data_IF_009222558620
#
_entry.id   IF_009222558620
#
_cell.length_a   1.000
_cell.length_b   1.000
_cell.length_c   1.000
_cell.angle_alpha   90.00
_cell.angle_beta   90.00
_cell.angle_gamma   90.00
#
_symmetry.space_group_name_H-M   'P 1'
#
loop_
_entity.id
_entity.type
_entity.pdbx_description
1 polymer ?
#
# COMPACT_ATOMS: atom_id res chain seq x y z
N UNK A 1 -7.20 20.14 2.36
CA UNK A 1 -6.72 19.97 0.57
C UNK A 1 -6.10 20.51 0.02
N UNK A 2 -4.83 19.55 -0.58
CA UNK A 2 -4.05 20.63 -1.26
C UNK A 2 -3.82 20.67 -2.62
N UNK A 3 -3.58 21.80 -3.12
CA UNK A 3 -3.47 22.45 -4.78
C UNK A 3 -2.23 22.44 -5.16
N UNK A 4 -1.36 22.28 -6.01
CA UNK A 4 -0.30 22.53 -6.81
C UNK A 4 -0.75 23.10 -8.37
N UNK A 5 -0.96 24.36 -8.75
CA UNK A 5 -1.44 24.46 -10.53
C UNK A 5 0.11 25.27 -11.17
N UNK A 6 0.92 24.37 -11.88
CA UNK A 6 1.61 25.04 -12.24
C UNK A 6 2.70 25.59 -11.52
N UNK A 7 3.04 25.03 -10.87
CA UNK A 7 4.44 25.06 -10.30
C UNK A 7 5.43 25.22 -10.57
N UNK A 8 6.66 26.16 -10.75
CA UNK A 8 7.56 26.15 -11.11
C UNK A 8 9.06 26.55 -9.74
N UNK A 9 9.97 25.73 -9.85
CA UNK A 9 11.00 26.30 -8.72
C UNK A 9 12.45 26.25 -9.29
N UNK A 10 13.30 27.36 -8.89
CA UNK A 10 14.55 27.07 -9.61
C UNK A 10 15.72 27.47 -7.87
N UNK A 11 16.54 27.30 -8.12
CA UNK A 11 17.83 27.79 -7.02
C UNK A 11 18.60 28.66 -7.31
N UNK A 12 18.95 28.60 -8.72
CA UNK A 12 20.00 29.00 -9.37
C UNK A 12 19.44 29.57 -10.99
N UNK A 13 19.96 30.22 -11.58
CA UNK A 13 19.36 30.96 -13.17
C UNK A 13 19.45 29.54 -14.09
N UNK A 14 20.24 28.43 -13.86
CA UNK A 14 20.58 27.58 -14.85
C UNK A 14 20.08 26.05 -14.20
N UNK A 15 19.27 26.00 -13.29
CA UNK A 15 18.86 24.15 -12.96
C UNK A 15 17.67 24.57 -12.30
N UNK A 16 16.12 24.23 -13.31
CA UNK A 16 15.03 23.82 -12.24
C UNK A 16 15.04 23.15 -11.70
N UNK A 17 14.39 23.10 -10.23
CA UNK A 17 14.35 21.71 -9.53
C UNK A 17 12.84 20.97 -9.41
N UNK A 18 11.96 22.16 -9.82
CA UNK A 18 10.63 22.09 -9.66
C UNK A 18 10.30 22.81 -11.22
N UNK A 19 9.66 21.47 -12.03
CA UNK A 19 8.88 22.65 -13.75
C UNK A 19 7.67 21.83 -13.94
N UNK A 20 6.61 22.97 -14.04
CA UNK A 20 5.22 22.74 -14.26
C UNK A 20 4.41 21.80 -13.18
N UNK A 21 4.71 21.68 -12.23
CA UNK A 21 3.82 20.68 -10.76
C UNK A 21 2.64 21.20 -10.53
N UNK A 22 1.45 20.19 -11.09
CA UNK A 22 0.27 20.36 -11.03
C UNK A 22 0.28 18.96 -10.21
N UNK A 23 -0.82 19.09 -9.07
CA UNK A 23 -1.37 18.15 -8.35
C UNK A 23 -2.14 18.39 -7.36
N UNK A 24 -2.72 17.18 -7.05
CA UNK A 24 -3.99 17.61 -6.08
C UNK A 24 -3.91 16.88 -4.68
N UNK A 25 -3.98 17.08 -3.85
CA UNK A 25 -3.65 16.05 -2.56
C UNK A 25 -5.49 16.13 -1.62
N UNK A 26 -6.13 15.14 -1.50
CA UNK A 26 -7.15 15.09 -1.16
C UNK A 26 -7.18 15.44 0.46
N UNK A 27 -7.78 15.97 1.02
CA UNK A 27 -8.40 16.13 2.73
C UNK A 27 -8.70 14.21 3.27
N UNK A 28 -7.42 14.47 4.15
CA UNK A 28 -7.39 12.92 4.83
C UNK A 28 -6.61 12.00 4.25
N UNK A 29 -5.89 12.13 3.06
CA UNK A 29 -5.24 11.18 2.34
C UNK A 29 -3.60 11.18 2.96
N UNK A 30 -3.03 9.56 2.76
CA UNK A 30 -2.10 9.43 3.38
C UNK A 30 -0.87 9.38 1.90
N UNK A 31 -0.62 10.60 1.46
CA UNK A 31 0.07 11.15 0.14
C UNK A 31 1.63 10.52 0.27
N UNK A 32 2.11 9.71 -0.76
CA UNK A 32 3.29 9.65 -1.07
C UNK A 32 3.97 10.43 -2.08
N UNK A 33 5.19 11.34 -1.87
CA UNK A 33 6.25 11.78 -2.94
C UNK A 33 7.51 10.67 -3.09
N UNK A 34 7.47 10.29 -4.50
CA UNK A 34 8.84 9.03 -4.57
C UNK A 34 9.28 9.52 -5.55
N UNK A 35 10.28 9.09 -5.82
CA UNK A 35 11.67 9.51 -6.80
C UNK A 35 13.03 9.21 -6.57
N UNK A 36 13.86 9.46 -8.03
CA UNK A 36 15.24 9.33 -7.33
C UNK A 36 15.90 10.46 -6.19
N UNK A 37 17.07 10.45 -5.41
CA UNK A 37 17.68 12.07 -4.75
C UNK A 37 17.55 12.73 -6.18
N UNK A 38 17.48 14.04 -5.18
CA UNK A 38 17.90 15.03 -5.83
C UNK A 38 16.52 16.07 -7.01
N UNK A 39 15.82 14.79 -6.98
CA UNK A 39 14.19 15.11 -8.28
C UNK A 39 13.63 16.15 -7.92
N UNK A 40 13.45 16.77 -6.91
CA UNK A 40 12.77 17.95 -6.23
C UNK A 40 11.61 17.45 -5.09
N UNK A 41 11.58 16.33 -4.75
CA UNK A 41 10.44 15.90 -3.27
C UNK A 41 10.73 16.83 -2.33
N UNK A 42 11.66 17.08 -1.47
CA UNK A 42 12.03 18.14 -0.44
C UNK A 42 11.20 19.08 -0.76
N UNK A 43 12.15 19.64 -1.84
CA UNK A 43 11.53 21.24 -2.64
C UNK A 43 10.57 21.30 -2.17
N UNK A 44 9.46 20.43 -2.87
CA UNK A 44 7.95 20.32 -2.87
C UNK A 44 7.61 20.53 -1.72
N UNK A 45 7.71 19.52 -0.97
CA UNK A 45 7.14 18.98 0.29
C UNK A 45 7.15 20.33 0.74
N UNK A 46 8.31 21.07 1.03
CA UNK A 46 8.77 22.70 1.97
C UNK A 46 7.98 23.82 1.06
N UNK A 47 7.49 23.55 0.03
CA UNK A 47 6.60 24.79 -0.72
C UNK A 47 5.46 24.96 0.47
N UNK A 48 4.78 23.52 0.61
CA UNK A 48 3.60 23.19 1.68
C UNK A 48 3.48 24.08 2.67
N UNK A 49 4.55 24.11 3.69
CA UNK A 49 4.72 25.22 4.67
C UNK A 49 5.94 26.21 4.41
N UNK A 50 5.97 26.53 3.38
CA UNK A 50 6.45 28.21 3.46
C UNK A 50 8.22 27.96 3.33
N UNK A 51 8.90 26.63 3.64
CA UNK A 51 10.05 26.79 3.95
C UNK A 51 10.62 27.34 2.94
N UNK A 52 10.37 26.94 1.37
CA UNK A 52 10.97 27.09 0.43
C UNK A 52 9.39 28.09 -0.09
N UNK A 53 10.42 29.03 -1.42
CA UNK A 53 9.12 29.72 -1.95
C UNK A 53 9.53 29.36 -3.32
N UNK A 54 8.16 29.61 -4.15
CA UNK A 54 8.02 29.30 -5.46
C UNK A 54 8.43 30.53 -6.55
N UNK A 55 8.65 30.41 -7.79
CA UNK A 55 8.90 31.41 -8.83
C UNK A 55 7.25 31.81 -9.81
N UNK A 56 7.03 31.12 -10.11
CA UNK A 56 5.63 31.21 -10.40
C UNK A 56 4.37 29.65 -10.28
N UNK A 57 2.98 29.80 -10.60
CA UNK A 57 2.54 29.21 -10.22
C UNK A 57 1.53 29.56 -9.05
N UNK A 58 0.48 28.81 -8.43
CA UNK A 58 -0.23 28.14 -7.74
C UNK A 58 -0.51 27.35 -6.61
N UNK A 59 -0.25 27.75 -5.26
CA UNK A 59 -0.43 26.60 -4.26
C UNK A 59 -1.43 26.95 -3.22
N UNK A 60 -2.07 26.06 -3.07
CA UNK A 60 -3.70 26.52 -2.76
C UNK A 60 -3.87 25.25 -1.17
N UNK A 61 -3.97 25.87 0.04
CA UNK A 61 -4.61 24.81 0.87
C UNK A 61 -6.01 25.28 1.67
N UNK A 62 -6.72 24.18 1.01
CA UNK A 62 -8.24 24.19 1.53
C UNK A 62 -9.01 25.78 0.72
N UNK A 63 -8.10 25.92 -0.38
CA UNK A 63 -8.97 26.59 -1.42
C UNK A 63 -8.08 28.04 -1.04
N UNK A 64 -7.41 28.69 0.08
CA UNK A 64 -6.77 29.46 -0.03
C UNK A 64 -5.28 29.21 -0.02
N UNK A 65 -4.90 30.11 -0.83
CA UNK A 65 -3.48 30.73 -1.40
C UNK A 65 -3.08 30.76 -0.05
N UNK A 66 -1.43 29.57 -0.26
CA UNK A 66 -0.31 29.90 0.51
C UNK A 66 0.42 31.03 1.14
N UNK A 67 0.46 32.12 0.38
CA UNK A 67 0.92 33.04 0.53
C UNK A 67 0.43 33.93 1.14
N UNK A 68 -1.33 33.98 1.16
CA UNK A 68 -1.92 34.47 2.15
C UNK A 68 -2.00 34.45 3.33
N UNK A 69 -1.77 32.80 3.92
CA UNK A 69 -1.89 32.73 5.35
C UNK A 69 -0.50 33.00 5.96
N UNK A 70 -1.10 33.38 7.06
CA UNK A 70 -0.20 33.81 7.80
C UNK A 70 1.09 32.88 8.52
N UNK A 71 2.25 32.88 8.61
CA UNK A 71 3.25 32.23 9.27
C UNK A 71 2.80 31.22 10.29
N UNK A 72 2.35 32.26 11.53
CA UNK A 72 1.60 31.73 12.60
C UNK A 72 0.37 31.00 12.75
N UNK A 73 -0.61 31.44 11.67
CA UNK A 73 -1.28 30.18 11.79
C UNK A 73 -1.21 29.06 10.35
N UNK A 74 -0.52 28.98 9.63
CA UNK A 74 0.10 27.96 8.99
C UNK A 74 0.69 26.82 10.01
N UNK A 75 1.59 27.01 11.06
CA UNK A 75 2.10 26.63 11.78
C UNK A 75 1.60 25.88 13.08
N UNK A 76 -0.44 26.27 13.27
CA UNK A 76 -1.21 25.64 13.73
C UNK A 76 -1.88 24.49 12.86
N UNK A 77 -1.80 24.98 11.19
CA UNK A 77 -2.43 24.08 10.53
C UNK A 77 -1.77 22.59 10.10
N UNK A 78 0.10 22.93 9.72
CA UNK A 78 0.66 21.82 9.69
C UNK A 78 1.69 21.56 10.54
N UNK A 79 1.99 19.73 10.51
CA UNK A 79 2.94 19.53 11.37
C UNK A 79 4.04 19.23 10.38
N UNK A 80 5.26 19.07 10.79
CA UNK A 80 6.24 18.88 10.24
C UNK A 80 7.18 17.93 11.17
N UNK A 81 7.10 16.87 10.43
CA UNK A 81 8.95 15.87 10.94
C UNK A 81 9.84 16.03 9.69
N UNK A 82 11.20 16.10 10.36
CA UNK A 82 11.88 16.24 9.32
C UNK A 82 12.90 15.04 9.77
N UNK A 83 13.39 14.66 9.04
CA UNK A 83 14.46 13.72 8.68
C UNK A 83 15.32 14.02 9.70
N UNK A 84 15.55 12.25 10.34
CA UNK A 84 16.52 11.96 11.62
C UNK A 84 15.95 12.99 12.61
N UNK A 85 14.03 12.89 13.11
CA UNK A 85 13.45 13.31 14.29
C UNK A 85 14.05 15.20 14.37
N UNK A 86 15.22 15.62 14.15
CA UNK A 86 15.27 17.13 14.22
C UNK A 86 14.95 17.70 15.65
N UNK A 87 15.07 16.79 16.69
CA UNK A 87 14.84 17.81 18.01
C UNK A 87 16.06 18.05 18.44
N UNK A 88 15.52 19.14 19.30
CA UNK A 88 16.12 20.29 19.80
C UNK A 88 16.94 19.44 21.50
N UNK A 89 18.57 19.32 20.90
CA UNK A 89 18.93 18.64 22.24
C UNK A 89 19.21 19.39 23.66
N UNK A 90 19.15 20.37 24.15
CA UNK A 90 18.88 20.64 25.25
C UNK A 90 17.32 21.03 25.77
N UNK A 91 16.45 20.41 24.96
CA UNK A 91 14.91 20.36 25.52
C UNK A 91 14.97 18.92 25.71
N UNK A 92 14.40 19.06 27.05
CA UNK A 92 13.94 17.77 27.21
C UNK A 92 12.66 16.83 26.00
N UNK A 93 12.33 15.37 26.41
CA UNK A 93 11.50 15.28 25.41
C UNK A 93 10.05 15.92 25.46
N UNK A 94 9.83 15.98 26.61
CA UNK A 94 8.50 16.72 26.96
C UNK A 94 8.50 18.03 26.46
N UNK A 95 9.52 19.00 26.77
CA UNK A 95 9.71 20.12 26.03
C UNK A 95 9.83 19.66 24.75
N UNK A 96 10.53 19.59 23.57
CA UNK A 96 10.51 19.29 22.17
C UNK A 96 9.02 19.34 21.94
N UNK A 97 8.16 18.30 22.60
CA UNK A 97 6.87 18.07 21.82
C UNK A 97 6.12 19.54 22.38
N UNK A 98 6.18 20.17 23.59
CA UNK A 98 5.39 21.31 24.11
C UNK A 98 5.84 22.40 23.70
N UNK A 99 6.93 22.59 22.49
CA UNK A 99 7.46 24.26 22.10
C UNK A 99 6.50 24.93 21.32
N UNK A 100 5.60 24.31 20.23
CA UNK A 100 4.87 25.01 19.60
C UNK A 100 3.63 25.50 20.14
N UNK A 101 3.04 24.71 21.10
CA UNK A 101 2.08 24.73 22.43
C UNK A 101 1.88 25.89 22.89
N UNK A 102 3.73 26.22 23.41
CA UNK A 102 4.03 26.92 24.44
C UNK A 102 4.35 28.56 23.38
N UNK A 103 4.94 28.39 22.47
CA UNK A 103 4.50 29.41 21.78
C UNK A 103 3.16 29.81 20.96
N UNK A 104 2.49 29.09 21.37
CA UNK A 104 0.54 29.62 20.60
C UNK A 104 0.41 29.91 22.16
N UNK A 105 1.01 30.30 23.17
CA UNK A 105 0.68 30.94 24.44
C UNK A 105 -0.95 29.51 25.02
N UNK A 106 -0.74 28.75 24.84
CA UNK A 106 -1.64 27.67 25.73
C UNK A 106 -0.85 27.12 26.68
N UNK A 107 -2.53 27.07 28.10
CA UNK A 107 -2.03 27.11 29.13
C UNK A 107 -1.35 25.68 29.69
N UNK A 108 -0.45 25.79 30.76
CA UNK A 108 1.03 25.01 31.36
C UNK A 108 -0.01 23.42 31.33
N UNK A 109 -1.05 23.95 32.27
CA UNK A 109 -1.94 22.36 32.46
C UNK A 109 -2.67 21.57 31.13
N UNK A 110 -3.02 22.12 30.16
CA UNK A 110 -3.58 21.78 28.65
C UNK A 110 -1.99 21.10 28.29
N UNK A 111 -1.19 21.93 28.14
CA UNK A 111 0.23 21.70 27.37
C UNK A 111 0.79 19.99 27.94
N UNK A 112 0.54 20.02 29.56
CA UNK A 112 1.53 18.85 30.39
C UNK A 112 -0.09 17.52 30.15
N UNK A 113 -1.31 17.94 29.78
CA UNK A 113 -1.82 17.04 29.56
C UNK A 113 -1.63 16.52 27.91
N UNK A 114 -1.57 16.88 26.99
CA UNK A 114 -1.52 17.06 25.64
C UNK A 114 0.00 16.11 25.58
N UNK A 115 1.09 16.59 26.06
CA UNK A 115 2.27 15.74 25.74
C UNK A 115 2.49 14.27 26.43
N UNK A 116 1.82 13.90 27.12
CA UNK A 116 1.31 12.81 28.09
C UNK A 116 1.01 11.95 26.77
N UNK A 117 -0.60 12.44 26.40
CA UNK A 117 -1.02 11.75 25.62
C UNK A 117 -0.83 11.61 24.19
N UNK A 118 0.32 12.67 24.02
CA UNK A 118 1.14 12.39 22.91
C UNK A 118 1.88 10.94 22.90
N UNK A 119 2.78 10.98 23.94
CA UNK A 119 4.07 10.16 24.15
C UNK A 119 2.99 8.80 24.09
N UNK A 120 1.70 8.89 24.82
CA UNK A 120 1.20 7.51 25.17
C UNK A 120 0.83 6.96 23.51
N UNK A 121 0.42 7.79 22.84
CA UNK A 121 -0.09 7.71 21.58
C UNK A 121 1.21 7.27 20.06
N UNK A 122 2.90 7.78 20.36
CA UNK A 122 3.48 7.23 20.15
C UNK A 122 4.21 5.60 20.58
N UNK A 123 3.76 5.35 21.69
CA UNK A 123 4.14 3.95 22.40
C UNK A 123 5.63 4.10 23.03
N UNK A 124 5.41 5.66 23.50
CA UNK A 124 6.70 5.98 24.58
C UNK A 124 6.01 6.39 25.76
N UNK A 125 6.16 5.77 26.82
CA UNK A 125 6.01 5.71 28.18
C UNK A 125 6.06 7.13 28.96
N UNK A 126 5.20 7.84 29.44
CA UNK A 126 5.68 9.45 29.50
C UNK A 126 6.20 9.46 30.64
N UNK A 127 6.09 8.87 32.04
CA UNK A 127 7.25 8.54 33.56
C UNK A 127 8.31 8.25 32.84
N UNK A 128 8.69 7.63 31.78
CA UNK A 128 10.12 7.69 31.37
C UNK A 128 10.57 8.09 30.84
N UNK A 129 9.95 8.51 29.72
CA UNK A 129 10.48 9.43 28.68
C UNK A 129 10.61 10.95 28.85
N UNK A 130 9.18 11.61 29.27
CA UNK A 130 9.36 12.97 29.20
C UNK A 130 10.48 13.96 29.70
N UNK A 131 11.09 13.28 30.69
CA UNK A 131 11.93 13.89 31.16
C UNK A 131 13.85 13.60 30.46
N UNK A 132 13.15 12.98 29.61
CA UNK A 132 14.91 12.57 28.83
C UNK A 132 15.05 13.29 27.95
N UNK A 133 16.62 13.40 27.85
CA UNK A 133 16.76 14.27 26.16
C UNK A 133 17.42 13.34 24.92
N UNK A 134 17.31 14.51 24.03
CA UNK A 134 17.30 13.64 22.82
C UNK A 134 18.41 12.36 22.81
N UNK A 135 19.49 13.03 23.52
CA UNK A 135 20.84 12.15 23.75
C UNK A 135 20.44 10.57 24.34
N UNK A 136 19.72 10.80 25.30
CA UNK A 136 19.25 9.28 25.85
C UNK A 136 18.74 8.27 25.48
N UNK A 137 18.09 9.30 23.91
CA UNK A 137 16.78 8.03 23.21
C UNK A 137 18.07 6.87 22.16
N UNK A 138 16.94 6.24 21.41
CA UNK A 138 17.36 5.60 20.26
C UNK A 138 16.98 6.33 18.87
N UNK A 139 17.83 5.87 17.82
CA UNK A 139 16.98 6.56 16.54
C UNK A 139 15.67 6.80 16.84
N UNK A 140 14.97 5.54 16.74
CA UNK A 140 13.51 5.07 16.67
C UNK A 140 13.12 5.80 17.73
N UNK A 141 13.48 6.53 18.85
CA UNK A 141 12.61 6.56 19.72
C UNK A 141 11.93 8.51 19.67
N UNK A 142 13.90 8.97 19.35
CA UNK A 142 13.96 10.21 18.53
C UNK A 142 12.97 10.35 17.33
N UNK A 143 12.62 9.10 16.41
CA UNK A 143 11.65 9.48 15.22
C UNK A 143 10.35 9.79 16.07
N UNK A 144 10.41 8.69 16.74
CA UNK A 144 8.36 8.82 17.54
C UNK A 144 8.47 10.14 18.36
N UNK A 145 9.36 10.64 18.97
CA UNK A 145 8.78 12.25 19.45
C UNK A 145 9.14 13.04 18.39
N UNK A 146 9.59 13.11 17.36
CA UNK A 146 9.69 14.03 15.87
C UNK A 146 7.91 13.79 15.67
N UNK A 147 7.42 12.89 15.34
CA UNK A 147 6.03 12.67 15.08
C UNK A 147 5.31 13.10 16.20
N UNK A 148 5.44 13.00 17.76
CA UNK A 148 4.55 13.24 18.77
C UNK A 148 4.36 14.99 18.50
N UNK A 149 5.39 15.61 18.21
CA UNK A 149 6.07 16.80 17.93
C UNK A 149 4.75 17.57 16.88
N UNK A 150 4.73 16.68 15.57
CA UNK A 150 4.15 17.47 14.66
C UNK A 150 2.76 17.19 14.69
N UNK A 151 2.25 15.72 15.43
CA UNK A 151 1.04 16.13 16.10
C UNK A 151 0.48 17.02 17.45
N UNK A 152 1.61 18.08 18.29
CA UNK A 152 1.19 18.50 18.98
C UNK A 152 -0.08 19.75 19.16
N UNK A 153 0.10 20.11 17.76
CA UNK A 153 -1.06 21.25 18.08
C UNK A 153 -2.15 20.75 16.79
N UNK A 154 -2.43 19.60 17.17
CA UNK A 154 -4.24 18.58 16.20
C UNK A 154 -3.90 18.95 15.01
N UNK A 155 -3.01 19.63 14.14
CA UNK A 155 -3.30 19.98 12.84
C UNK A 155 -3.83 18.96 11.58
N UNK A 156 -4.33 19.47 10.55
CA UNK A 156 -5.16 18.89 9.55
C UNK A 156 -4.54 18.24 9.00
N UNK A 157 -2.79 19.16 8.85
CA UNK A 157 -1.98 18.32 7.59
C UNK A 157 -0.45 18.20 7.94
N UNK A 158 -0.09 16.86 8.21
CA UNK A 158 1.46 16.24 8.41
C UNK A 158 2.42 16.18 7.22
N UNK A 159 3.49 16.48 7.24
CA UNK A 159 4.58 16.60 6.31
C UNK A 159 5.58 15.77 7.03
N UNK A 160 6.07 14.83 6.07
CA UNK A 160 7.19 14.02 6.63
C UNK A 160 8.41 13.51 5.44
N UNK A 161 9.37 14.41 5.89
CA UNK A 161 10.17 14.30 4.76
C UNK A 161 11.47 12.90 5.33
N UNK A 162 11.40 11.80 4.77
CA UNK A 162 12.11 10.81 4.92
C UNK A 162 12.10 9.93 6.11
N UNK A 163 10.83 10.01 7.07
CA UNK A 163 10.61 9.76 8.13
C UNK A 163 11.17 8.87 8.84
N UNK A 164 11.24 7.34 7.79
CA UNK A 164 11.56 6.17 8.16
C UNK A 164 13.52 5.82 7.98
N UNK A 165 13.97 6.51 7.00
CA UNK A 165 15.12 6.56 6.66
C UNK A 165 16.78 5.76 7.34
N UNK A 166 16.22 6.18 8.49
CA UNK A 166 17.74 6.21 9.86
C UNK A 166 17.49 4.94 10.40
N UNK A 167 16.10 4.42 10.46
CA UNK A 167 15.34 2.78 11.21
C UNK A 167 16.14 1.94 10.94
N UNK A 168 16.31 0.69 11.55
CA UNK A 168 15.97 -0.35 11.51
C UNK A 168 14.83 -0.95 11.13
N UNK A 169 14.96 -1.98 10.20
CA UNK A 169 13.76 -2.92 9.66
C UNK A 169 12.56 -2.95 10.41
N UNK A 170 12.67 -3.38 11.80
CA UNK A 170 12.03 -3.79 12.84
C UNK A 170 11.20 -2.72 13.41
N UNK A 171 12.10 -1.47 13.67
CA UNK A 171 11.39 -0.06 14.29
C UNK A 171 10.73 0.34 13.35
N UNK A 172 11.60 0.18 11.93
CA UNK A 172 10.56 1.12 10.62
C UNK A 172 9.31 0.44 10.22
N UNK A 173 9.14 -0.73 10.55
CA UNK A 173 7.69 -1.40 10.25
C UNK A 173 6.68 -1.05 11.79
N UNK A 174 7.53 -0.87 12.76
CA UNK A 174 6.35 -0.72 13.92
C UNK A 174 5.83 1.02 13.80
N UNK A 175 6.59 1.64 13.39
CA UNK A 175 6.50 3.44 12.95
C UNK A 175 5.70 3.62 12.02
N UNK A 176 5.90 2.96 10.78
CA UNK A 176 4.79 2.76 9.74
C UNK A 176 3.23 2.89 9.95
N UNK A 177 3.05 1.19 10.66
CA UNK A 177 1.84 1.02 11.38
C UNK A 177 1.36 2.09 12.09
N UNK A 178 2.03 3.03 12.64
CA UNK A 178 1.61 3.39 13.91
C UNK A 178 1.28 5.09 13.16
N UNK A 179 1.75 5.32 12.23
CA UNK A 179 1.50 6.66 11.06
C UNK A 179 0.26 6.32 10.47
N UNK A 180 -0.24 4.85 10.23
CA UNK A 180 -1.28 4.56 9.61
C UNK A 180 -2.88 4.64 10.50
N UNK A 181 -2.32 3.75 11.46
CA UNK A 181 -3.47 4.00 12.82
C UNK A 181 -3.38 5.20 13.03
N UNK A 182 -2.30 5.90 12.98
CA UNK A 182 -2.78 7.90 13.56
C UNK A 182 -3.42 8.11 12.76
N UNK A 183 -3.37 8.45 11.19
CA UNK A 183 -3.76 8.92 10.16
C UNK A 183 -5.22 8.75 10.67
N UNK A 184 -5.49 7.21 10.35
CA UNK A 184 -6.85 6.70 10.01
C UNK A 184 -7.53 7.31 11.56
N UNK A 185 -7.19 7.02 12.37
CA UNK A 185 -7.66 7.69 13.74
C UNK A 185 -8.63 9.12 13.80
N UNK A 186 -7.31 9.85 13.21
CA UNK A 186 -7.54 11.71 13.19
C UNK A 186 -7.84 12.51 11.96
N UNK A 187 -7.72 10.79 10.62
CA UNK A 187 -8.44 11.72 9.76
C UNK A 187 -7.74 13.05 8.89
N UNK A 188 -6.30 12.77 9.50
CA UNK A 188 -5.11 14.00 9.07
C UNK A 188 -5.05 13.45 7.62
N UNK A 189 -4.47 14.66 6.71
CA UNK A 189 -3.52 14.34 5.50
C UNK A 189 -2.79 14.06 5.64
N UNK A 190 -1.66 13.36 5.41
CA UNK A 190 -0.39 12.80 5.25
C UNK A 190 0.24 13.25 4.18
N UNK A 191 1.47 14.04 4.14
CA UNK A 191 2.13 13.89 2.71
C UNK A 191 3.81 13.40 3.82
N UNK A 192 3.86 12.40 3.08
CA UNK A 192 5.16 11.93 3.07
C UNK A 192 6.50 11.43 1.71
N UNK A 193 7.65 11.92 2.28
CA UNK A 193 8.66 12.01 1.05
C UNK A 193 9.49 11.03 1.42
N UNK A 194 9.74 9.62 0.13
CA UNK A 194 10.28 8.50 0.42
C UNK A 194 11.29 8.34 -0.93
N UNK A 195 12.54 7.57 -0.87
CA UNK A 195 12.62 7.18 -1.94
C UNK A 195 12.29 5.40 -1.93
N UNK A 196 12.01 4.92 -0.87
CA UNK A 196 11.45 3.31 -0.66
C UNK A 196 10.32 3.15 -1.65
N UNK A 197 10.13 2.36 -2.26
CA UNK A 197 8.99 1.74 -2.98
C UNK A 197 8.33 0.97 -2.07
N UNK A 198 8.70 -0.11 -1.26
CA UNK A 198 7.97 -0.82 0.04
C UNK A 198 7.71 0.20 1.11
N UNK A 199 7.72 1.25 1.19
CA UNK A 199 7.33 2.19 2.31
C UNK A 199 5.81 2.41 1.64
N UNK A 200 6.22 3.38 0.23
CA UNK A 200 5.31 3.55 -0.53
C UNK A 200 3.85 3.11 -0.36
N UNK A 201 4.21 1.39 -0.92
CA UNK A 201 3.25 0.94 -1.29
C UNK A 201 3.13 0.26 -0.12
N UNK A 202 3.49 -0.12 1.18
CA UNK A 202 2.89 -0.41 2.62
C UNK A 202 1.76 0.42 3.23
N UNK A 203 2.19 2.02 3.12
CA UNK A 203 1.27 2.87 3.77
C UNK A 203 0.63 3.91 2.30
N UNK A 204 0.89 4.11 1.83
CA UNK A 204 0.30 5.06 0.95
C UNK A 204 -0.90 5.01 0.36
N UNK A 205 -1.99 5.67 0.40
CA UNK A 205 -2.97 6.06 -0.42
C UNK A 205 -2.96 6.23 -2.09
N UNK A 206 -1.99 7.20 -2.00
CA UNK A 206 -1.79 7.32 -3.62
C UNK A 206 0.06 7.78 -3.43
N UNK A 207 0.53 7.19 -4.80
CA UNK A 207 1.50 7.62 -4.76
C UNK A 207 1.90 8.59 -6.47
N UNK A 208 2.85 9.55 -5.97
CA UNK A 208 3.19 10.71 -6.94
C UNK A 208 4.56 10.28 -7.54
N UNK A 209 4.52 9.83 -8.63
CA UNK A 209 6.42 9.91 -9.38
C UNK A 209 6.83 11.23 -9.60
N UNK A 210 8.13 11.40 -8.60
CA UNK A 210 8.60 12.73 -9.25
C UNK A 210 9.97 12.43 -10.36
N UNK A 211 10.11 12.92 -11.47
CA UNK A 211 10.97 12.82 -11.97
C UNK A 211 11.69 14.37 -12.73
N UNK A 212 12.84 14.62 -12.13
CA UNK A 212 13.40 16.04 -13.09
C UNK A 212 12.52 17.06 -12.85
N UNK A 213 11.88 16.78 -11.57
CA UNK A 213 11.12 17.69 -11.16
C UNK A 213 9.61 18.18 -11.93
N UNK A 214 9.39 17.25 -12.47
CA UNK A 214 8.14 16.78 -13.40
C UNK A 214 7.30 15.30 -12.34
N UNK A 215 6.21 15.81 -12.00
CA UNK A 215 5.02 14.96 -11.89
C UNK A 215 5.10 13.76 -12.72
N UNK A 216 5.45 12.73 -13.03
CA UNK A 216 5.34 11.40 -14.24
C UNK A 216 3.92 10.42 -14.05
N UNK A 217 3.48 10.34 -12.92
CA UNK A 217 2.16 9.75 -12.67
C UNK A 217 1.96 9.49 -11.41
N UNK A 218 0.91 10.19 -10.73
CA UNK A 218 0.06 9.75 -9.07
C UNK A 218 -1.04 8.91 -9.70
N UNK A 219 -0.87 7.97 -8.73
CA UNK A 219 -2.44 7.13 -8.96
C UNK A 219 -1.84 6.07 -7.34
N UNK A 220 -2.71 5.22 -7.20
CA UNK A 220 -3.12 4.29 -6.28
C UNK A 220 -1.77 3.43 -6.24
N UNK A 221 -1.17 2.56 -5.65
CA UNK A 221 -0.16 1.61 -5.42
C UNK A 221 -0.22 0.52 -6.43
N UNK A 222 -1.60 0.03 -6.09
CA UNK A 222 -2.30 -1.59 -7.02
C UNK A 222 -2.01 -0.85 -8.85
N UNK A 223 -2.71 0.51 -8.92
CA UNK A 223 -2.31 0.80 -10.04
C UNK A 223 -1.03 0.95 -10.51
N UNK A 224 -0.34 1.73 -9.95
CA UNK A 224 1.30 2.10 -10.48
C UNK A 224 2.16 0.77 -10.81
N UNK A 225 1.93 -0.43 -9.71
CA UNK A 225 2.25 -1.49 -9.95
C UNK A 225 1.75 -2.31 -11.21
N UNK A 226 0.66 -2.20 -10.91
CA UNK A 226 0.08 -3.26 -12.98
C UNK A 226 0.38 -2.34 -13.91
N UNK A 227 0.17 -0.76 -13.85
CA UNK A 227 0.19 0.17 -15.29
C UNK A 227 1.49 0.68 -14.89
N UNK A 228 2.48 0.69 -14.85
CA UNK A 228 3.52 1.86 -14.68
C UNK A 228 3.55 2.75 -16.16
N UNK A 229 3.67 4.03 -16.32
CA UNK A 229 3.01 4.77 -17.19
C UNK A 229 4.96 4.80 -18.21
N UNK A 230 5.58 4.64 -17.57
CA UNK A 230 7.01 4.75 -18.43
C UNK A 230 7.82 3.13 -17.89
N UNK A 231 9.25 3.33 -18.57
CA UNK A 231 10.07 2.25 -18.04
C UNK A 231 10.92 3.30 -17.03
N UNK A 232 10.73 4.04 -16.75
CA UNK A 232 11.61 4.64 -15.76
C UNK A 232 10.85 4.29 -14.17
N UNK A 233 9.57 4.21 -14.20
CA UNK A 233 8.92 3.85 -12.69
C UNK A 233 8.65 2.54 -13.40
N UNK A 234 8.51 1.76 -13.88
CA UNK A 234 8.76 0.42 -14.01
C UNK A 234 10.44 -0.54 -13.30
N UNK A 235 11.25 0.27 -14.13
CA UNK A 235 12.60 -0.40 -13.68
C UNK A 235 12.78 0.05 -11.97
N UNK A 236 12.43 1.49 -10.90
CA UNK A 236 12.28 1.96 -10.65
C UNK A 236 11.21 0.89 -8.98
N UNK A 237 9.99 0.12 -10.00
CA UNK A 237 9.14 -0.09 -8.87
C UNK A 237 10.24 -2.01 -8.88
N UNK A 238 10.97 -2.61 -9.95
CA UNK A 238 11.46 -3.76 -10.34
C UNK A 238 10.10 -4.83 -10.92
N UNK A 239 10.62 -5.90 -11.43
CA UNK A 239 9.83 -6.35 -12.09
C UNK A 239 8.56 -7.28 -11.66
N UNK A 240 9.22 -7.65 -10.17
CA UNK A 240 8.42 -8.59 -8.81
C UNK A 240 7.71 -8.33 -8.06
N UNK A 241 7.90 -6.88 -8.17
CA UNK A 241 7.23 -6.69 -6.48
C UNK A 241 5.48 -6.67 -6.77
N UNK A 242 5.40 -6.57 -7.53
CA UNK A 242 3.41 -7.02 -7.80
C UNK A 242 3.25 -8.08 -7.15
N UNK A 243 4.29 -9.19 -7.44
CA UNK A 243 4.13 -10.50 -6.96
C UNK A 243 4.37 -10.54 -5.35
N UNK A 244 5.59 -9.54 -5.03
CA UNK A 244 5.30 -9.83 -3.12
C UNK A 244 4.08 -8.86 -2.73
N UNK A 245 3.31 -8.26 -3.39
CA UNK A 245 2.19 -7.94 -2.47
C UNK A 245 0.74 -8.62 -2.88
N UNK A 246 0.70 -9.17 -2.62
CA UNK A 246 -0.45 -10.41 -2.90
C UNK A 246 -1.96 -9.53 -2.94
N UNK A 247 -1.94 -8.96 -1.62
CA UNK A 247 -3.32 -8.21 -1.76
C UNK A 247 -3.55 -6.94 -3.23
N UNK A 248 -2.54 -6.99 -4.30
CA UNK A 248 -2.99 -6.54 -4.90
C UNK A 248 -3.21 -7.14 -5.88
N UNK A 249 -2.71 -8.73 -6.29
CA UNK A 249 -3.67 -9.51 -7.07
C UNK A 249 -4.81 -9.70 -7.04
N UNK A 250 -6.15 -9.60 -8.44
CA UNK A 250 -7.06 -9.76 -8.20
C UNK A 250 -7.04 -11.24 -9.12
N UNK A 251 -8.32 -12.26 -8.15
CA UNK A 251 -8.30 -13.39 -8.86
C UNK A 251 -8.42 -13.14 -10.36
N UNK A 252 -9.13 -12.24 -11.57
CA UNK A 252 -9.04 -11.55 -13.09
C UNK A 252 -7.71 -11.43 -13.37
N UNK A 253 -6.49 -11.43 -12.80
CA UNK A 253 -4.83 -11.13 -13.32
C UNK A 253 -4.29 -12.59 -13.12
N UNK A 254 -4.81 -13.42 -12.40
CA UNK A 254 -4.42 -15.43 -12.84
C UNK A 254 -5.03 -16.20 -13.39
N UNK A 255 -6.61 -15.75 -13.15
CA UNK A 255 -7.47 -16.95 -13.77
C UNK A 255 -7.29 -16.96 -15.31
N UNK A 256 -8.10 -18.38 -15.21
CA UNK A 256 -8.23 -18.64 -16.99
C UNK A 256 -9.87 -18.90 -17.41
N UNK A 257 -9.63 -18.03 -18.71
CA UNK A 257 -11.11 -17.53 -19.09
C UNK A 257 -12.02 -18.61 -20.17
N UNK A 258 -11.63 -20.40 -20.01
CA UNK A 258 -12.18 -20.89 -20.64
C UNK A 258 -12.09 -22.01 -19.70
N UNK A 259 -13.19 -22.42 -19.01
CA UNK A 259 -13.35 -23.34 -17.80
C UNK A 259 -13.83 -25.13 -19.11
N UNK A 260 -13.71 -26.20 -18.32
CA UNK A 260 -14.71 -26.82 -18.70
C UNK A 260 -16.38 -27.12 -18.05
N UNK A 261 -17.20 -27.23 -18.95
CA UNK A 261 -18.20 -27.07 -18.57
C UNK A 261 -19.37 -27.99 -19.15
N UNK A 262 -20.29 -28.92 -18.39
CA UNK A 262 -21.13 -29.81 -18.89
C UNK A 262 -22.73 -28.88 -18.46
N UNK A 263 -23.35 -29.13 -19.75
CA UNK A 263 -24.91 -29.02 -19.11
C UNK A 263 -25.46 -30.14 -18.19
N UNK A 264 -26.61 -30.10 -17.24
CA UNK A 264 -27.08 -30.33 -16.21
C UNK A 264 -28.03 -31.50 -17.25
N UNK A 265 -28.37 -31.76 -18.45
CA UNK A 265 -28.88 -32.61 -18.62
C UNK A 265 -28.29 -33.53 -19.83
N UNK A 266 -26.70 -33.24 -19.38
CA UNK A 266 -25.77 -34.45 -20.23
C UNK A 266 -25.57 -35.82 -19.18
N UNK A 267 -25.46 -36.85 -19.77
CA UNK A 267 -25.02 -37.99 -19.09
C UNK A 267 -23.69 -38.45 -18.56
N UNK A 268 -23.49 -38.80 -17.70
CA UNK A 268 -22.50 -39.55 -16.38
C UNK A 268 -21.57 -39.93 -17.70
N UNK A 269 -21.56 -40.81 -18.43
CA UNK A 269 -20.55 -41.08 -19.70
C UNK A 269 -19.96 -39.35 -20.06
N UNK A 270 -20.57 -38.91 -20.92
CA UNK A 270 -20.53 -38.04 -21.40
C UNK A 270 -19.61 -36.96 -20.08
N UNK A 271 -19.52 -36.88 -19.52
CA UNK A 271 -19.20 -36.40 -18.18
C UNK A 271 -17.44 -36.70 -17.93
N UNK A 272 -17.71 -38.13 -17.95
CA UNK A 272 -16.09 -38.46 -17.53
C UNK A 272 -15.31 -38.94 -18.96
N UNK A 273 -16.06 -38.82 -20.01
CA UNK A 273 -15.71 -38.60 -21.44
C UNK A 273 -14.66 -37.26 -21.43
N UNK A 274 -15.60 -36.14 -20.77
CA UNK A 274 -14.71 -34.89 -20.80
C UNK A 274 -13.54 -34.73 -20.03
N UNK A 275 -13.61 -35.25 -19.27
CA UNK A 275 -12.64 -35.17 -17.97
C UNK A 275 -11.20 -36.06 -18.25
N UNK A 276 -11.93 -37.33 -18.36
CA UNK A 276 -10.37 -38.13 -19.30
C UNK A 276 -9.70 -37.50 -20.57
N UNK A 277 -10.91 -36.65 -21.49
CA UNK A 277 -10.26 -36.61 -22.76
C UNK A 277 -9.14 -34.93 -22.49
N UNK A 278 -9.65 -34.36 -21.36
CA UNK A 278 -8.92 -33.12 -20.60
C UNK A 278 -7.64 -33.93 -19.95
N UNK A 279 -7.54 -34.44 -19.31
CA UNK A 279 -7.00 -34.73 -17.97
C UNK A 279 -7.17 -33.89 -17.16
N UNK A 280 -8.72 -33.97 -16.40
CA UNK A 280 -8.91 -33.14 -15.13
C UNK A 280 -10.28 -33.81 -14.69
N UNK A 281 -10.07 -33.75 -13.26
CA UNK A 281 -11.05 -34.32 -12.43
C UNK A 281 -12.45 -33.88 -12.02
N UNK A 282 -13.22 -32.93 -12.41
CA UNK A 282 -13.80 -32.07 -12.04
C UNK A 282 -14.48 -31.29 -13.16
N UNK A 283 -15.50 -31.04 -13.05
CA UNK A 283 -15.99 -30.44 -14.62
C UNK A 283 -17.18 -28.86 -13.66
N UNK A 284 -17.49 -27.98 -14.40
CA UNK A 284 -18.71 -27.04 -13.81
C UNK A 284 -19.54 -27.25 -14.36
N UNK A 285 -20.93 -27.69 -13.78
CA UNK A 285 -21.83 -27.96 -14.23
C UNK A 285 -22.55 -26.66 -14.65
N UNK A 286 -23.32 -26.57 -15.62
CA UNK A 286 -23.87 -25.36 -15.97
C UNK A 286 -25.50 -25.97 -16.60
N UNK A 287 -26.46 -24.82 -16.45
CA UNK A 287 -28.30 -24.82 -16.49
C UNK A 287 -28.43 -23.72 -17.78
N UNK A 288 -29.43 -23.37 -17.90
CA UNK A 288 -30.17 -22.36 -18.92
C UNK A 288 -28.88 -21.22 -18.28
N UNK A 289 -29.06 -20.53 -20.23
CA UNK A 289 -28.10 -19.29 -20.10
C UNK A 289 -26.57 -19.41 -19.31
N UNK A 290 -26.23 -20.77 -19.43
CA UNK A 290 -24.21 -20.56 -19.35
C UNK A 290 -24.61 -20.78 -17.12
N UNK A 291 -25.82 -20.69 -16.41
CA UNK A 291 -25.54 -20.36 -15.12
C UNK A 291 -25.07 -21.43 -14.67
N UNK A 292 -24.16 -20.98 -13.45
CA UNK A 292 -23.52 -21.99 -12.84
C UNK A 292 -24.27 -23.10 -11.66
N UNK A 293 -24.24 -24.18 -11.46
CA UNK A 293 -25.49 -24.70 -11.05
C UNK A 293 -24.32 -25.68 -9.65
N UNK A 294 -23.02 -26.03 -9.98
CA UNK A 294 -22.64 -26.56 -8.97
C UNK A 294 -21.60 -27.31 -9.92
N UNK A 295 -20.85 -28.44 -9.17
CA UNK A 295 -19.45 -29.15 -9.78
C UNK A 295 -19.83 -30.10 -9.42
N UNK A 296 -19.07 -31.33 -10.65
CA UNK A 296 -18.95 -32.62 -10.47
C UNK A 296 -17.87 -33.22 -10.47
N UNK A 297 -17.58 -34.40 -9.66
CA UNK A 297 -15.98 -34.84 -9.39
C UNK A 297 -15.81 -35.90 -9.82
N UNK A 298 -14.98 -36.54 -10.78
CA UNK A 298 -14.34 -37.97 -11.06
C UNK A 298 -14.53 -38.81 -9.94
N UNK A 299 -14.29 -38.72 -8.54
CA UNK A 299 -14.50 -39.87 -7.85
C UNK A 299 -15.91 -39.60 -7.28
N UNK A 300 -16.60 -38.84 -7.41
CA UNK A 300 -18.08 -39.08 -7.20
C UNK A 300 -18.73 -39.90 -8.51
N UNK A 301 -18.36 -40.20 -9.06
CA UNK A 301 -18.66 -41.06 -10.42
C UNK A 301 -17.91 -42.48 -10.50
N UNK A 302 -17.12 -42.49 -9.36
CA UNK A 302 -16.65 -44.09 -9.85
C UNK A 302 -17.37 -45.01 -9.35
N UNK A 303 -18.41 -45.08 -8.62
CA UNK A 303 -19.24 -46.36 -7.91
C UNK A 303 -20.53 -46.14 -8.78
N UNK A 304 -20.61 -45.52 -10.03
CA UNK A 304 -22.23 -45.33 -10.68
C UNK A 304 -21.67 -46.85 -11.54
N UNK A 305 -23.19 -46.92 -11.82
CA UNK A 305 -23.12 -48.53 -12.64
C UNK A 305 -24.28 -47.99 -13.51
N UNK A 306 -24.85 -47.13 -13.58
CA UNK A 306 -25.91 -46.35 -14.63
C UNK A 306 -25.10 -45.14 -14.77
N UNK A 307 -24.30 -44.93 -16.61
CA UNK A 307 -23.62 -44.20 -16.76
C UNK A 307 -24.63 -43.37 -17.64
N UNK A 308 -25.95 -43.42 -18.14
CA UNK A 308 -26.44 -43.15 -19.02
C UNK A 308 -27.59 -41.96 -18.29
N UNK A 309 -27.68 -42.30 -16.81
CA UNK A 309 -27.96 -40.94 -16.15
C UNK A 309 -27.83 -39.68 -15.95
N UNK A 310 -28.58 -38.54 -16.08
CA UNK A 310 -28.48 -37.17 -16.20
C UNK A 310 -26.81 -37.03 -15.00
N UNK A 311 -26.19 -35.92 -15.18
CA UNK A 311 -25.39 -35.15 -14.39
C UNK A 311 -26.03 -34.77 -13.32
N UNK A 312 -27.14 -34.39 -13.57
CA UNK A 312 -28.16 -33.31 -12.48
C UNK A 312 -28.20 -34.07 -11.11
N UNK A 313 -27.95 -35.63 -10.85
CA UNK A 313 -28.13 -36.01 -9.84
C UNK A 313 -26.79 -36.19 -9.06
N UNK A 314 -25.72 -35.31 -9.55
CA UNK A 314 -24.55 -35.85 -9.24
C UNK A 314 -23.69 -34.21 -8.61
N UNK A 315 -24.49 -33.32 -8.94
CA UNK A 315 -24.32 -31.76 -8.39
C UNK A 315 -23.48 -32.00 -7.21
N UNK A 316 -22.54 -31.57 -7.06
CA UNK A 316 -21.81 -31.00 -5.50
C UNK A 316 -22.29 -29.69 -4.90
N UNK A 317 -22.52 -29.26 -4.27
CA UNK A 317 -22.78 -27.74 -3.57
C UNK A 317 -21.72 -28.01 -2.69
N UNK A 318 -20.66 -28.66 -2.50
CA UNK A 318 -19.06 -28.72 -1.68
C UNK A 318 -18.39 -28.17 -2.54
N UNK A 319 -17.70 -26.80 -3.22
CA UNK A 319 -17.21 -25.86 -4.14
C UNK A 319 -16.65 -24.84 -3.40
N UNK A 320 -15.66 -24.08 -3.10
CA UNK A 320 -15.01 -22.64 -3.19
C UNK A 320 -15.30 -22.33 -4.33
N UNK A 321 -16.00 -21.00 -4.71
CA UNK A 321 -15.76 -19.80 -5.48
C UNK A 321 -15.40 -18.85 -5.30
N UNK A 322 -14.89 -17.69 -6.16
CA UNK A 322 -14.43 -16.56 -5.43
C UNK A 322 -14.59 -15.64 -7.36
N UNK A 323 -14.78 -14.31 -6.76
CA UNK A 323 -14.98 -13.29 -7.42
C UNK A 323 -14.00 -12.45 -8.63
N UNK A 324 -14.13 -11.92 -9.56
CA UNK A 324 -13.06 -11.75 -10.11
C UNK A 324 -11.98 -10.34 -9.57
N UNK A 325 -12.94 -9.35 -8.29
CA UNK A 325 -12.68 -8.71 -7.88
C UNK A 325 -12.03 -9.35 -6.62
N UNK A 326 -12.01 -10.68 -6.05
CA UNK A 326 -11.47 -10.82 -5.16
C UNK A 326 -9.68 -10.22 -5.12
N UNK A 327 -9.17 -10.22 -3.98
CA UNK A 327 -7.53 -9.95 -4.14
C UNK A 327 -6.77 -11.78 -3.63
N UNK A 328 -5.92 -12.03 -4.12
CA UNK A 328 -4.92 -13.41 -3.80
C UNK A 328 -4.70 -13.88 -2.66
N UNK A 329 -4.57 -12.67 -1.81
CA UNK A 329 -4.74 -12.90 0.16
C UNK A 329 -5.71 -13.31 0.44
N UNK A 330 -7.40 -13.39 -0.24
CA UNK A 330 -8.42 -13.36 0.31
C UNK A 330 -8.61 -15.12 0.18
N UNK A 331 -8.78 -15.09 -1.33
CA UNK A 331 -7.95 -16.91 -2.14
C UNK A 331 -7.54 -17.66 -1.09
N UNK A 332 -6.05 -17.21 -0.71
CA UNK A 332 -5.23 -18.31 0.00
C UNK A 332 -6.27 -17.68 1.45
N UNK A 333 -6.69 -17.51 1.93
CA UNK A 333 -7.80 -17.13 3.60
C UNK A 333 -8.30 -18.41 3.53
N UNK A 334 -9.38 -18.42 2.27
CA UNK A 334 -9.91 -19.18 1.99
C UNK A 334 -9.78 -20.79 1.95
N UNK A 335 -8.80 -20.87 1.35
CA UNK A 335 -8.13 -22.20 1.05
C UNK A 335 -8.08 -22.55 2.41
N UNK A 336 -6.65 -21.88 3.48
CA UNK A 336 -6.58 -22.08 4.71
C UNK A 336 -7.60 -22.54 5.78
N UNK A 337 -8.64 -22.07 5.53
CA UNK A 337 -9.71 -22.02 6.68
C UNK A 337 -10.61 -23.56 6.47
N UNK A 338 -10.57 -23.82 4.88
CA UNK A 338 -11.19 -24.97 4.77
C UNK A 338 -11.03 -26.52 4.71
N UNK A 339 -9.54 -26.26 4.89
CA UNK A 339 -8.71 -27.56 4.77
C UNK A 339 -8.85 -28.39 3.46
N UNK A 340 -8.98 -27.87 2.60
CA UNK A 340 -8.85 -28.54 0.94
C UNK A 340 -7.83 -29.91 1.33
N UNK A 341 -7.54 -30.99 1.75
CA UNK A 341 -7.30 -31.67 1.51
C UNK A 341 -6.94 -32.64 0.04
N UNK A 342 -8.34 -32.98 -0.29
CA UNK A 342 -8.37 -34.38 -1.15
C UNK A 342 -8.94 -33.52 -2.54
N UNK A 343 -9.69 -32.86 -2.76
CA UNK A 343 -10.42 -32.20 -3.40
C UNK A 343 -10.35 -31.03 -4.32
N UNK A 344 -8.85 -30.23 -4.11
CA UNK A 344 -8.82 -29.05 -4.93
C UNK A 344 -8.47 -29.49 -6.78
N UNK A 345 -9.40 -29.46 -7.50
CA UNK A 345 -9.19 -29.37 -8.73
C UNK A 345 -9.28 -28.11 -9.46
N UNK A 346 -10.22 -27.19 -9.33
CA UNK A 346 -10.18 -25.80 -9.96
C UNK A 346 -11.27 -25.22 -8.99
N UNK A 347 -11.17 -24.23 -9.09
CA UNK A 347 -12.10 -22.92 -8.14
C UNK A 347 -12.98 -21.89 -9.29
N UNK A 348 -14.11 -22.27 -9.06
CA UNK A 348 -14.88 -21.22 -10.13
C UNK A 348 -14.76 -19.92 -10.00
N UNK A 349 -14.89 -19.37 -10.90
CA UNK A 349 -15.02 -17.88 -10.77
C UNK A 349 -16.17 -17.30 -11.20
N UNK A 350 -17.22 -16.93 -10.21
CA UNK A 350 -18.43 -16.48 -10.99
C UNK A 350 -18.60 -14.72 -10.56
N UNK A 351 -19.66 -14.61 -12.00
CA UNK A 351 -20.06 -13.05 -11.60
C UNK A 351 -21.46 -12.68 -10.80
N UNK A 352 -21.83 -11.85 -10.41
CA UNK A 352 -23.27 -11.61 -9.43
C UNK A 352 -23.88 -12.66 -9.68
N UNK A 353 -24.93 -12.91 -11.04
CA UNK A 353 -25.78 -14.10 -11.73
C UNK A 353 -25.60 -15.09 -11.43
N UNK A 354 -24.05 -15.36 -11.05
CA UNK A 354 -23.50 -16.79 -10.58
C UNK A 354 -22.97 -17.18 -12.56
N UNK A 355 -23.05 -16.43 -13.28
CA UNK A 355 -22.51 -16.70 -14.40
C UNK A 355 -21.01 -17.40 -14.38
N UNK A 356 -20.12 -17.89 -15.10
CA UNK A 356 -19.27 -18.53 -14.95
C UNK A 356 -18.13 -17.83 -15.48
N UNK A 357 -17.23 -16.71 -15.33
CA UNK A 357 -16.18 -15.63 -16.05
C UNK A 357 -14.76 -16.62 -15.73
N UNK A 358 -14.38 -17.75 -15.60
CA UNK A 358 -13.43 -18.31 -15.09
C UNK A 358 -13.15 -18.81 -14.49
N UNK A 359 -11.81 -19.70 -14.21
CA UNK A 359 -11.33 -20.59 -13.09
C UNK A 359 -9.83 -20.28 -12.72
N UNK A 360 -9.65 -20.63 -11.41
CA UNK A 360 -8.66 -20.98 -10.95
C UNK A 360 -7.85 -22.18 -10.57
N UNK A 361 -6.68 -22.61 -10.67
CA UNK A 361 -5.98 -24.15 -10.72
C UNK A 361 -5.19 -24.02 -9.61
N UNK A 362 -4.75 -25.00 -8.91
CA UNK A 362 -3.21 -25.31 -8.22
C UNK A 362 -2.18 -24.94 -9.11
N UNK A 363 -2.12 -24.98 -10.38
CA UNK A 363 -0.74 -24.52 -11.20
C UNK A 363 -1.10 -22.86 -11.31
N UNK A 364 -2.50 -22.47 -10.68
CA UNK A 364 -2.44 -20.58 -11.44
C UNK A 364 -1.66 -19.91 -9.89
N UNK A 365 -2.60 -20.64 -8.66
CA UNK A 365 -1.68 -20.66 -7.56
C UNK A 365 -0.11 -20.30 -7.57
N UNK A 366 0.10 -21.88 -7.82
CA UNK A 366 1.50 -21.97 -7.33
C UNK A 366 2.42 -21.15 -8.47
N UNK A 367 2.12 -20.37 -9.55
CA UNK A 367 2.78 -19.54 -10.34
C UNK A 367 2.97 -18.28 -9.50
N UNK A 368 1.83 -18.01 -8.87
CA UNK A 368 2.01 -16.54 -8.34
C UNK A 368 2.45 -16.85 -7.00
N UNK A 369 2.60 -17.73 -6.32
CA UNK A 369 3.67 -17.61 -5.28
C UNK A 369 4.95 -18.37 -5.61
N UNK A 370 5.57 -19.33 -6.39
CA UNK A 370 6.58 -19.14 -6.97
C UNK A 370 7.35 -17.82 -7.30
N UNK A 371 6.98 -16.76 -8.18
CA UNK A 371 6.82 -15.53 -8.54
C UNK A 371 7.70 -14.67 -6.74
N UNK A 372 6.80 -15.33 -6.57
CA UNK A 372 7.57 -14.46 -4.67
C UNK A 372 8.41 -14.52 -4.25
N UNK A 373 8.79 -15.64 -5.04
CA UNK A 373 10.36 -16.77 -4.45
C UNK A 373 11.36 -16.37 -5.46
N UNK A 374 11.11 -15.55 -6.47
CA UNK A 374 12.29 -15.07 -6.95
C UNK A 374 13.41 -13.78 -7.10
N UNK A 375 14.69 -14.26 -6.06
CA UNK A 375 15.46 -12.52 -6.03
C UNK A 375 15.29 -11.85 -7.01
N UNK A 376 15.14 -10.63 -6.44
CA UNK A 376 15.29 -9.48 -8.08
C UNK A 376 16.86 -9.48 -8.03
N UNK A 377 17.20 -9.48 -9.39
CA UNK A 377 18.57 -9.55 -10.24
C UNK A 377 19.46 -8.66 -9.29
N UNK A 378 19.12 -7.35 -8.56
CA UNK A 378 20.58 -7.21 -7.88
C UNK A 378 20.71 -7.50 -6.40
N UNK A 379 20.48 -8.65 -5.76
CA UNK A 379 20.37 -9.37 -4.88
C UNK A 379 21.82 -10.72 -5.41
N UNK A 380 21.57 -10.97 -6.25
CA UNK A 380 22.44 -12.02 -7.11
C UNK A 380 23.76 -11.68 -7.63
N UNK A 381 23.92 -10.35 -7.93
CA UNK A 381 25.24 -9.30 -7.90
C UNK A 381 25.79 -8.82 -6.64
N UNK A 382 25.03 -8.76 -5.96
CA UNK A 382 25.94 -8.23 -4.34
C UNK A 382 26.52 -9.34 -3.56
N UNK A 383 26.13 -11.24 -4.02
CA UNK A 383 26.49 -11.78 -3.15
C UNK A 383 27.72 -12.49 -4.22
N UNK A 384 28.26 -11.65 -4.76
CA UNK A 384 29.56 -12.53 -5.67
C UNK A 384 30.95 -11.65 -5.65
N UNK A 385 30.88 -10.55 -4.50
CA UNK A 385 31.85 -9.69 -4.54
C UNK A 385 32.54 -9.70 -2.97
N UNK A 386 31.88 -11.11 -2.33
CA UNK A 386 32.64 -11.37 -1.04
C UNK A 386 33.56 -12.35 -0.90
N UNK A 387 34.33 -13.14 -2.04
CA UNK A 387 34.82 -13.91 -1.87
C UNK A 387 36.55 -14.15 -2.71
N UNK A 388 36.73 -12.68 -2.68
CA UNK A 388 37.90 -12.63 -3.24
C UNK A 388 38.58 -11.62 -2.13
N UNK A 389 38.92 -11.73 -1.15
CA UNK A 389 40.25 -11.47 -0.29
C UNK A 389 40.87 -12.32 0.90
N UNK A 390 41.19 -13.08 0.70
CA UNK A 390 42.49 -14.19 1.33
C UNK A 390 43.90 -13.96 1.26
#
# INVERSE_FOLDING_TARGET
MIEFEHVYKSYSDTKAVLTDVSLKIETGELFTLIGSSGCGKTTLLKTINKLNTFEQGELRIDGRRVQDIGTAELSGLIGYVVQEGGLFPHLTVGENIALIMKSSHIPAEKIRERVWELLELVNLEPEIYRNKYPAQLSGGQRQRVGVARAFAMDPGIILMDEPFSALDPLTRSELQDEVVRLQKKYKKTVVFVTHDMDEAIKIATRICFLYNGRVIQCDTPENILKNPSNDYIRNFIGENRLWHNPEFIRVKDIMRKRPFTISRERTILQAMQIMRQNNIDSLLVTGEKNRFLGMIWMDSLKNVTDYDKSVSNYISDDYLSVREEDSFRNVLSMLKIRNYGHHFGIIPVLGEEREIRGYLTKSSLLAVLSRQFIPEQSELEGGADRKSVV
#
